data_IF_843471022003
#
_entry.id   IF_843471022003
#
_cell.length_a   1.000
_cell.length_b   1.000
_cell.length_c   1.000
_cell.angle_alpha   90.00
_cell.angle_beta   90.00
_cell.angle_gamma   90.00
#
_symmetry.space_group_name_H-M   'P 1'
#
loop_
_entity.id
_entity.type
_entity.pdbx_description
1 polymer ?
#
# COMPACT_ATOMS: atom_id res chain seq x y z
N UNK A 1 -41.53 -45.65 -1.68
CA UNK A 1 -40.63 -44.44 -1.61
C UNK A 1 -39.76 -44.07 -0.53
N UNK A 2 -38.91 -45.02 -0.68
CA UNK A 2 -37.59 -44.48 0.67
C UNK A 2 -37.30 -43.08 0.32
N UNK A 3 -37.32 -42.44 1.72
CA UNK A 3 -37.73 -40.74 2.32
C UNK A 3 -35.55 -41.07 1.87
N UNK A 4 -34.45 -40.66 1.16
CA UNK A 4 -33.68 -39.96 1.11
C UNK A 4 -33.70 -39.00 1.92
N UNK A 5 -33.13 -39.07 3.09
CA UNK A 5 -32.71 -38.41 4.27
C UNK A 5 -31.28 -37.53 3.87
N UNK A 6 -31.24 -36.62 3.28
CA UNK A 6 -29.99 -35.80 3.63
C UNK A 6 -28.95 -36.17 4.32
N UNK A 7 -28.42 -36.72 4.89
CA UNK A 7 -27.12 -37.14 5.89
C UNK A 7 -26.28 -35.96 5.57
N UNK A 8 -26.82 -34.86 6.17
CA UNK A 8 -25.84 -33.26 6.36
C UNK A 8 -24.24 -34.26 6.53
N UNK A 9 -23.15 -33.80 5.91
CA UNK A 9 -22.19 -34.17 5.84
C UNK A 9 -21.02 -33.35 7.10
N UNK A 10 -21.19 -33.78 8.36
CA UNK A 10 -20.76 -33.09 9.60
C UNK A 10 -18.83 -33.63 9.07
N UNK A 11 -18.61 -34.22 8.38
CA UNK A 11 -16.82 -34.82 8.44
C UNK A 11 -16.11 -33.58 8.54
N UNK A 12 -14.53 -33.82 9.46
CA UNK A 12 -13.64 -32.90 10.20
C UNK A 12 -13.63 -32.15 8.50
N UNK A 13 -13.46 -32.76 7.67
CA UNK A 13 -12.92 -32.06 6.57
C UNK A 13 -13.85 -31.01 5.83
N UNK A 14 -15.51 -31.44 6.24
CA UNK A 14 -16.50 -29.99 5.98
C UNK A 14 -16.24 -29.02 7.36
N UNK A 15 -16.33 -29.74 8.52
CA UNK A 15 -16.39 -28.79 9.84
C UNK A 15 -14.95 -28.14 9.80
N UNK A 16 -13.80 -28.57 9.49
CA UNK A 16 -12.45 -27.63 10.03
C UNK A 16 -12.58 -26.04 9.07
N UNK A 17 -12.70 -25.00 10.02
CA UNK A 17 -12.55 -23.90 9.59
C UNK A 17 -10.58 -23.45 9.76
N UNK A 18 -9.70 -23.59 8.56
CA UNK A 18 -8.21 -23.15 8.30
C UNK A 18 -8.81 -22.03 8.83
N UNK A 19 -7.44 -21.53 9.78
CA UNK A 19 -6.83 -20.27 10.11
C UNK A 19 -6.40 -19.89 8.98
N UNK A 20 -6.32 -19.00 8.02
CA UNK A 20 -4.77 -18.68 7.79
C UNK A 20 -3.63 -18.53 8.10
N UNK A 21 -2.86 -19.52 7.18
CA UNK A 21 -1.38 -19.30 7.39
C UNK A 21 -0.76 -17.67 8.07
N UNK A 22 0.15 -17.67 8.83
CA UNK A 22 0.93 -16.39 9.39
C UNK A 22 1.40 -15.92 7.97
N UNK A 23 1.21 -14.72 8.29
CA UNK A 23 1.56 -13.70 7.05
C UNK A 23 3.50 -13.42 7.41
N UNK A 24 3.78 -13.85 6.32
CA UNK A 24 5.62 -14.04 6.95
C UNK A 24 5.82 -12.88 6.71
N UNK A 25 6.72 -12.21 7.85
CA UNK A 25 7.21 -11.46 8.52
C UNK A 25 8.59 -10.45 6.93
N UNK A 26 8.04 -9.22 6.54
CA UNK A 26 8.68 -8.88 5.42
C UNK A 26 10.19 -8.69 5.58
N UNK A 27 10.55 -8.75 6.86
CA UNK A 27 12.03 -8.74 7.14
C UNK A 27 12.08 -9.65 8.54
N UNK A 28 13.51 -10.12 8.41
CA UNK A 28 14.28 -11.04 9.41
C UNK A 28 15.35 -10.17 9.76
N UNK A 29 15.86 -10.93 11.42
CA UNK A 29 17.16 -10.39 11.22
C UNK A 29 18.61 -10.92 10.93
N UNK A 30 19.29 -9.60 10.95
CA UNK A 30 20.49 -9.48 10.35
C UNK A 30 21.33 -9.19 11.31
N UNK A 31 22.75 -9.39 11.62
CA UNK A 31 23.59 -8.71 12.46
C UNK A 31 23.49 -7.21 12.50
N UNK A 32 23.76 -6.53 13.37
CA UNK A 32 23.98 -5.28 13.42
C UNK A 32 25.24 -4.93 12.92
N UNK A 33 25.45 -4.14 11.89
CA UNK A 33 26.59 -3.38 11.38
C UNK A 33 27.29 -2.08 11.54
N UNK A 34 28.94 -1.91 11.88
CA UNK A 34 29.16 -0.86 12.27
C UNK A 34 28.65 0.91 12.46
N UNK A 35 28.02 0.70 10.98
CA UNK A 35 26.90 2.21 11.03
C UNK A 35 25.59 2.11 12.03
N UNK A 36 25.03 0.36 12.38
CA UNK A 36 23.99 0.57 12.86
C UNK A 36 23.85 1.26 13.96
N UNK A 37 22.62 1.58 15.32
CA UNK A 37 23.19 2.30 16.34
C UNK A 37 23.07 1.09 17.22
N UNK A 38 24.35 1.08 18.21
CA UNK A 38 25.20 -0.29 19.33
C UNK A 38 23.77 -0.51 20.68
N UNK A 39 23.31 0.71 20.70
CA UNK A 39 22.54 0.84 21.87
C UNK A 39 21.16 0.16 21.37
N UNK A 40 20.69 -0.68 20.01
CA UNK A 40 19.25 -1.35 19.74
C UNK A 40 19.50 -2.40 19.79
N UNK A 41 20.65 -3.32 20.08
CA UNK A 41 20.97 -4.24 20.10
C UNK A 41 22.02 -5.13 19.12
N UNK A 42 22.28 -6.27 19.04
CA UNK A 42 23.35 -6.93 17.67
C UNK A 42 22.43 -7.80 16.44
N UNK A 43 21.12 -6.71 16.56
CA UNK A 43 20.33 -7.23 15.30
C UNK A 43 19.35 -5.92 14.83
N UNK A 44 19.16 -6.15 13.53
CA UNK A 44 18.76 -4.82 12.76
C UNK A 44 17.54 -6.15 11.71
N UNK A 45 16.71 -4.93 11.33
CA UNK A 45 15.76 -5.86 10.35
C UNK A 45 15.99 -5.84 9.07
N UNK A 46 16.01 -6.49 8.06
CA UNK A 46 16.31 -6.29 7.20
C UNK A 46 15.56 -7.71 5.57
N UNK A 47 14.86 -6.40 4.94
CA UNK A 47 14.60 -7.67 3.69
C UNK A 47 15.18 -8.68 3.45
N UNK A 48 14.82 -9.66 2.66
CA UNK A 48 15.70 -10.98 2.19
C UNK A 48 16.50 -10.42 0.69
N UNK A 49 16.08 -9.73 0.26
CA UNK A 49 16.81 -9.42 -1.09
C UNK A 49 16.20 -8.05 -1.74
N UNK A 50 16.78 -7.58 -2.84
CA UNK A 50 16.02 -6.92 -3.71
C UNK A 50 14.93 -6.93 -4.21
N UNK A 51 14.54 -7.75 -4.22
CA UNK A 51 13.48 -8.52 -5.22
C UNK A 51 12.18 -8.20 -3.76
N UNK A 52 12.63 -8.52 -2.36
CA UNK A 52 12.02 -8.60 -1.37
C UNK A 52 11.33 -7.16 -1.38
N UNK A 53 12.77 -6.02 -1.09
CA UNK A 53 12.57 -5.25 -0.96
C UNK A 53 11.53 -4.20 -2.06
N UNK A 54 11.64 -4.47 -3.45
CA UNK A 54 11.08 -3.46 -4.34
C UNK A 54 9.65 -4.16 -4.47
N UNK A 55 9.32 -5.42 -4.04
CA UNK A 55 7.70 -6.00 -4.10
C UNK A 55 7.14 -5.43 -2.82
N UNK A 56 7.98 -5.22 -1.33
CA UNK A 56 7.35 -4.25 -0.60
C UNK A 56 6.97 -2.60 -0.56
N UNK A 57 7.54 -2.08 -1.11
CA UNK A 57 7.95 -0.93 -1.98
C UNK A 57 6.68 -0.42 -2.44
N UNK A 58 6.81 -1.02 -3.68
CA UNK A 58 5.76 -1.01 -4.43
C UNK A 58 4.18 -1.62 -4.02
N UNK A 59 4.31 -2.30 -3.19
CA UNK A 59 3.04 -3.15 -2.48
C UNK A 59 2.22 -2.00 -1.72
N UNK A 60 3.17 -1.35 -1.03
CA UNK A 60 2.84 -0.41 0.32
C UNK A 60 2.18 0.85 -0.26
N UNK A 61 2.87 1.07 -1.65
CA UNK A 61 2.93 2.65 -2.67
C UNK A 61 1.53 2.43 -2.96
N UNK A 62 1.26 1.41 -3.99
CA UNK A 62 -0.33 1.23 -4.22
C UNK A 62 -1.23 0.90 -3.08
N UNK A 63 -1.23 0.37 -2.31
CA UNK A 63 -1.96 0.09 -0.94
C UNK A 63 -2.39 1.59 -0.54
N UNK A 64 -1.41 2.42 -0.15
CA UNK A 64 -1.35 3.83 0.23
C UNK A 64 -2.44 4.60 -0.81
N UNK A 65 -2.06 4.26 -2.50
CA UNK A 65 -2.73 5.30 -3.69
C UNK A 65 -4.11 4.68 -3.09
N UNK A 66 -4.35 3.57 -3.19
CA UNK A 66 -6.10 3.14 -3.18
C UNK A 66 -6.82 3.42 -1.92
N UNK A 67 -6.08 3.51 -0.68
CA UNK A 67 -6.62 4.24 0.24
C UNK A 67 -6.90 5.43 0.61
N UNK A 68 -6.10 6.15 -0.08
CA UNK A 68 -6.19 7.81 -0.41
C UNK A 68 -7.42 7.81 -1.37
N UNK A 69 -7.32 7.30 -2.29
CA UNK A 69 -8.12 7.20 -3.40
C UNK A 69 -9.89 6.94 -2.65
N UNK A 70 -10.07 6.26 -1.74
CA UNK A 70 -11.19 5.53 -1.75
C UNK A 70 -11.67 6.86 -0.34
N UNK A 71 -10.19 7.16 0.34
CA UNK A 71 -11.00 8.67 1.19
C UNK A 71 -11.33 9.57 0.27
N UNK A 72 -10.64 9.95 -0.96
CA UNK A 72 -11.09 11.29 -1.51
C UNK A 72 -12.69 10.90 -2.42
N UNK A 73 -12.73 9.46 -2.69
CA UNK A 73 -14.33 9.15 -2.98
C UNK A 73 -15.04 9.94 -1.77
N UNK A 74 -14.86 9.95 -0.66
CA UNK A 74 -15.93 10.33 0.10
C UNK A 74 -15.62 11.60 0.58
N UNK A 75 -14.57 12.46 0.08
CA UNK A 75 -14.57 13.84 0.26
C UNK A 75 -15.08 14.59 -0.92
N UNK A 76 -15.03 13.56 -2.13
CA UNK A 76 -15.32 14.52 -3.71
C UNK A 76 -16.83 14.28 -3.45
N UNK A 77 -17.42 13.16 -2.71
CA UNK A 77 -18.97 13.17 -3.18
C UNK A 77 -19.17 13.91 -1.63
N UNK A 78 -19.24 14.72 -0.72
CA UNK A 78 -19.66 15.71 -0.24
C UNK A 78 -19.70 16.49 -0.63
N UNK A 79 -17.91 17.28 -1.20
CA UNK A 79 -17.81 18.39 -2.08
C UNK A 79 -18.52 18.36 -3.26
N UNK A 80 -19.07 17.58 -4.01
CA UNK A 80 -19.91 17.72 -5.53
C UNK A 80 -21.18 18.05 -4.27
N UNK A 81 -21.57 17.33 -3.66
CA UNK A 81 -23.10 17.32 -2.42
C UNK A 81 -23.34 18.74 -2.40
N UNK A 82 -22.31 19.20 -1.60
CA UNK A 82 -22.21 20.45 -1.23
C UNK A 82 -22.52 21.72 -2.04
N UNK A 83 -21.76 21.52 -3.02
CA UNK A 83 -21.62 22.20 -4.51
C UNK A 83 -22.71 22.35 -5.49
N UNK A 84 -23.43 21.30 -5.37
CA UNK A 84 -24.55 21.39 -6.56
C UNK A 84 -26.13 20.83 -5.82
N UNK A 85 -25.81 21.54 -4.54
CA UNK A 85 -27.12 21.52 -3.63
C UNK A 85 -28.25 22.92 -3.86
N UNK A 86 -29.37 23.06 -4.25
CA UNK A 86 -29.48 23.80 -3.95
C UNK A 86 -30.03 25.44 -2.62
N UNK A 87 -29.65 25.92 -3.24
CA UNK A 87 -29.99 27.11 -1.90
C UNK A 87 -30.79 27.12 -0.87
N UNK A 88 -30.23 26.97 0.28
CA UNK A 88 -31.47 26.53 1.33
C UNK A 88 -32.81 27.43 1.38
N UNK A 89 -33.15 28.60 0.64
CA UNK A 89 -34.44 29.30 0.87
C UNK A 89 -35.56 28.98 -0.44
N UNK A 90 -34.92 28.30 -1.04
CA UNK A 90 -35.57 28.08 -2.44
C UNK A 90 -36.26 26.35 -1.84
N UNK A 91 -36.16 25.81 -0.94
CA UNK A 91 -36.82 24.75 -0.26
C UNK A 91 -37.50 25.14 0.82
N UNK A 92 -37.19 26.34 1.40
CA UNK A 92 -38.03 27.24 2.34
C UNK A 92 -38.85 27.80 1.36
N UNK A 93 -38.81 28.19 0.21
CA UNK A 93 -40.56 29.06 -0.15
C UNK A 93 -40.95 28.62 -1.23
N UNK A 94 -40.61 26.85 -1.30
CA UNK A 94 -41.54 26.54 -2.49
C UNK A 94 -41.67 27.03 -3.82
N UNK A 95 -40.32 27.96 -4.59
CA UNK A 95 -40.60 28.92 -5.38
C UNK A 95 -40.40 27.72 -6.67
N UNK A 96 -39.82 26.32 -6.76
CA UNK A 96 -40.01 25.38 -7.68
C UNK A 96 -39.34 24.01 -6.94
N UNK A 97 -40.55 23.01 -7.57
CA UNK A 97 -39.87 21.40 -6.80
C UNK A 97 -37.94 21.71 -7.31
N UNK A 98 -37.31 20.92 -6.75
CA UNK A 98 -36.27 20.67 -7.38
C UNK A 98 -35.74 19.54 -8.28
N UNK A 99 -35.14 20.02 -9.14
CA UNK A 99 -34.81 18.78 -10.26
C UNK A 99 -33.49 18.56 -9.94
N UNK A 100 -34.07 16.92 -9.28
CA UNK A 100 -33.33 15.91 -8.98
C UNK A 100 -32.21 15.31 -10.32
N UNK A 101 -32.27 14.71 -11.44
CA UNK A 101 -32.55 14.42 -12.24
C UNK A 101 -30.98 15.48 -13.00
N UNK A 102 -31.02 17.00 -12.53
CA UNK A 102 -30.10 18.15 -12.70
C UNK A 102 -28.92 17.90 -12.04
N UNK A 103 -29.36 17.73 -10.18
CA UNK A 103 -28.07 17.49 -9.65
C UNK A 103 -27.93 16.20 -9.63
N UNK A 104 -28.16 15.08 -10.01
CA UNK A 104 -27.16 14.31 -10.38
C UNK A 104 -26.43 14.03 -11.66
N UNK A 105 -26.78 14.55 -12.60
CA UNK A 105 -25.79 15.38 -13.50
C UNK A 105 -24.65 16.07 -12.76
N UNK A 106 -25.08 17.55 -12.43
CA UNK A 106 -24.16 17.89 -11.40
C UNK A 106 -23.29 17.36 -10.28
N UNK A 107 -23.61 16.89 -9.47
CA UNK A 107 -22.80 15.78 -8.74
C UNK A 107 -21.58 14.78 -9.23
N UNK A 108 -22.53 14.10 -10.51
CA UNK A 108 -21.68 13.35 -11.35
C UNK A 108 -20.33 14.08 -11.98
N UNK A 109 -20.46 15.43 -12.61
CA UNK A 109 -19.46 15.84 -13.07
C UNK A 109 -18.37 16.67 -11.93
N UNK A 110 -18.85 17.02 -11.07
CA UNK A 110 -18.32 18.03 -10.26
C UNK A 110 -17.63 16.58 -8.99
N UNK A 111 -17.95 15.36 -8.90
CA UNK A 111 -17.24 13.90 -8.05
C UNK A 111 -16.08 13.07 -9.16
N UNK A 112 -16.65 12.96 -10.93
CA UNK A 112 -15.52 12.49 -11.58
C UNK A 112 -14.34 13.65 -11.71
N UNK A 113 -14.42 15.51 -11.61
CA UNK A 113 -13.49 15.69 -12.05
C UNK A 113 -12.61 16.25 -10.66
N UNK A 114 -13.13 15.94 -9.45
CA UNK A 114 -12.35 15.74 -7.92
C UNK A 114 -11.66 14.56 -8.24
N UNK A 115 -12.31 13.62 -8.72
CA UNK A 115 -11.28 12.49 -8.13
C UNK A 115 -9.98 12.30 -9.37
N UNK A 116 -10.20 13.06 -10.27
CA UNK A 116 -9.40 13.34 -11.31
C UNK A 116 -8.07 13.91 -10.71
N UNK A 117 -8.40 15.20 -9.95
CA UNK A 117 -7.65 16.02 -9.05
C UNK A 117 -7.09 15.16 -8.30
N UNK A 118 -7.69 14.78 -7.12
CA UNK A 118 -7.19 13.68 -6.22
C UNK A 118 -6.51 13.16 -6.54
N UNK A 119 -6.18 11.85 -7.70
CA UNK A 119 -4.84 11.17 -7.99
C UNK A 119 -3.68 11.30 -7.67
N UNK A 120 -2.95 12.54 -8.56
CA UNK A 120 -2.15 13.12 -8.36
C UNK A 120 -1.33 13.60 -6.96
N UNK A 121 -2.47 13.69 -6.19
CA UNK A 121 -2.41 14.25 -4.34
C UNK A 121 -1.87 12.69 -3.93
N UNK A 122 -2.46 11.44 -4.15
CA UNK A 122 -2.68 10.25 -3.55
C UNK A 122 -1.73 9.80 -4.07
N UNK A 123 -0.87 10.04 -5.09
CA UNK A 123 0.59 9.14 -5.88
C UNK A 123 1.40 10.51 -5.35
N UNK A 124 1.32 11.21 -4.85
CA UNK A 124 2.53 12.01 -4.14
C UNK A 124 2.60 11.49 -2.72
N UNK A 125 1.19 11.54 -2.02
CA UNK A 125 0.95 11.01 -0.38
C UNK A 125 2.00 9.86 -0.16
N UNK A 126 1.59 8.94 -1.52
CA UNK A 126 2.26 7.54 -1.34
C UNK A 126 3.48 7.62 -1.19
N UNK A 127 4.48 8.50 -2.05
CA UNK A 127 6.19 8.69 -2.63
C UNK A 127 6.29 9.16 -0.96
N UNK A 128 5.47 10.03 -0.95
CA UNK A 128 6.03 10.67 0.88
C UNK A 128 5.78 9.96 1.96
N UNK A 129 4.75 8.85 2.01
CA UNK A 129 4.44 8.00 3.05
C UNK A 129 5.62 6.84 2.61
N UNK A 130 6.37 6.42 1.76
CA UNK A 130 6.99 5.36 1.60
C UNK A 130 8.45 5.64 1.88
N UNK A 131 8.77 6.81 1.35
CA UNK A 131 10.25 7.17 1.39
C UNK A 131 11.11 6.53 2.89
N UNK A 132 10.06 7.53 3.98
CA UNK A 132 10.78 6.92 4.90
C UNK A 132 10.91 5.97 5.73
N UNK A 133 9.99 4.65 5.08
CA UNK A 133 10.29 3.49 6.15
C UNK A 133 10.87 2.85 5.23
N UNK A 134 11.40 3.07 3.62
CA UNK A 134 12.09 2.18 3.13
C UNK A 134 13.47 2.14 2.79
N UNK A 135 13.89 4.10 2.51
CA UNK A 135 15.09 4.61 2.23
C UNK A 135 15.91 3.86 3.16
N UNK A 136 15.96 3.53 4.54
CA UNK A 136 16.99 3.20 5.48
C UNK A 136 16.88 1.50 5.57
N UNK A 137 15.81 1.03 4.76
CA UNK A 137 15.89 0.06 5.50
C UNK A 137 16.89 -1.01 5.33
N UNK A 138 17.11 -2.15 5.83
CA UNK A 138 18.36 -2.72 5.77
C UNK A 138 17.93 -4.38 4.28
N UNK A 139 18.68 -4.39 3.39
CA UNK A 139 18.52 -5.88 2.69
C UNK A 139 19.93 -6.22 2.81
N UNK A 140 19.40 -7.41 3.16
CA UNK A 140 20.72 -8.88 3.08
C UNK A 140 21.31 -8.86 1.74
N UNK A 141 22.59 -9.30 1.90
CA UNK A 141 22.97 -9.46 0.87
C UNK A 141 23.60 -10.69 0.66
N UNK A 142 23.20 -11.66 -0.13
CA UNK A 142 23.31 -13.01 0.06
C UNK A 142 24.88 -13.27 -0.78
N UNK A 143 25.65 -14.23 -0.03
CA UNK A 143 27.10 -14.45 -0.99
C UNK A 143 27.19 -15.08 -2.17
N UNK A 144 26.28 -14.67 -2.43
CA UNK A 144 25.96 -15.83 -4.08
C UNK A 144 27.03 -14.83 -5.45
N UNK A 145 27.11 -13.48 -4.92
CA UNK A 145 27.96 -12.94 -6.02
C UNK A 145 29.29 -13.04 -5.95
N UNK A 146 29.85 -13.71 -4.82
CA UNK A 146 31.47 -13.74 -4.92
C UNK A 146 31.82 -15.34 -6.17
N UNK A 147 31.97 -15.27 -6.96
CA UNK A 147 32.93 -16.34 -7.79
C UNK A 147 34.01 -15.70 -8.01
N UNK A 148 34.80 -16.11 -7.06
CA UNK A 148 36.26 -15.17 -7.02
C UNK A 148 36.44 -15.43 -5.28
N UNK A 149 37.43 -16.54 -4.98
CA UNK A 149 38.28 -16.88 -4.16
C UNK A 149 38.18 -15.93 -2.39
N UNK A 150 37.85 -17.10 -1.42
CA UNK A 150 37.94 -16.13 -0.21
C UNK A 150 38.55 -15.74 0.67
N UNK A 151 38.86 -15.19 1.71
CA UNK A 151 39.21 -15.71 2.85
C UNK A 151 38.00 -15.87 3.90
N UNK A 152 38.14 -17.20 4.46
CA UNK A 152 37.45 -16.84 5.93
C UNK A 152 37.87 -16.14 6.95
N UNK A 153 36.78 -15.50 7.20
CA UNK A 153 36.73 -14.16 8.37
C UNK A 153 35.34 -13.26 8.25
N UNK A 154 34.66 -13.34 9.03
CA UNK A 154 33.04 -12.04 9.11
C UNK A 154 32.62 -12.09 8.42
N UNK A 155 31.34 -12.34 8.57
CA UNK A 155 30.07 -11.66 7.91
C UNK A 155 30.45 -10.40 7.65
N UNK A 156 30.60 -9.83 6.19
CA UNK A 156 30.55 -8.92 6.10
C UNK A 156 29.24 -7.87 5.97
N UNK A 157 28.62 -7.89 7.08
CA UNK A 157 27.75 -6.65 7.32
C UNK A 157 27.44 -5.61 6.69
N UNK A 158 27.29 -6.06 5.00
CA UNK A 158 27.06 -4.46 4.63
C UNK A 158 26.35 -3.63 4.50
N UNK A 159 26.72 -2.19 4.61
CA UNK A 159 25.64 -1.27 4.96
C UNK A 159 24.21 -1.12 3.88
N UNK A 160 23.79 -2.40 2.87
CA UNK A 160 23.45 -2.34 1.97
C UNK A 160 22.01 -1.86 2.28
N UNK A 161 21.11 -0.83 1.57
CA UNK A 161 20.08 -0.06 2.28
C UNK A 161 19.40 0.15 0.72
N UNK A 162 17.98 0.80 1.15
CA UNK A 162 16.70 0.54 0.04
C UNK A 162 17.54 1.93 -0.84
N UNK A 163 18.03 3.51 0.09
CA UNK A 163 18.48 4.45 -0.83
C UNK A 163 19.05 4.18 -2.49
N UNK A 164 20.04 3.03 -2.31
CA UNK A 164 20.92 2.59 -3.28
C UNK A 164 19.42 2.20 -4.51
N UNK A 165 18.74 1.58 -4.36
CA UNK A 165 17.32 1.02 -5.25
C UNK A 165 16.51 2.30 -5.54
N UNK A 166 16.43 3.29 -4.51
CA UNK A 166 15.38 4.32 -5.04
C UNK A 166 16.41 5.57 -5.78
N UNK A 167 17.48 5.77 -5.72
CA UNK A 167 18.53 6.40 -6.51
C UNK A 167 18.78 5.88 -7.97
N UNK A 168 18.50 4.60 -7.93
CA UNK A 168 18.18 4.17 -9.36
C UNK A 168 16.84 4.14 -9.72
N UNK A 169 15.70 3.65 -9.88
CA UNK A 169 14.85 4.32 -10.16
C UNK A 169 14.67 5.79 -10.35
N UNK A 170 15.17 6.64 -9.91
CA UNK A 170 14.74 8.13 -10.36
C UNK A 170 15.85 8.43 -11.83
N UNK A 171 16.90 7.59 -12.21
CA UNK A 171 17.46 7.73 -13.43
C UNK A 171 16.45 7.77 -14.52
N UNK A 172 16.06 6.20 -14.33
CA UNK A 172 14.86 5.35 -15.83
C UNK A 172 14.25 6.77 -15.95
N UNK A 173 13.06 7.09 -15.12
CA UNK A 173 12.22 8.53 -15.53
C UNK A 173 12.90 9.57 -16.25
N UNK A 174 13.81 9.74 -16.67
CA UNK A 174 14.64 10.82 -17.57
C UNK A 174 14.75 10.46 -18.85
N UNK A 175 14.61 9.34 -19.29
CA UNK A 175 14.07 8.42 -20.53
C UNK A 175 13.13 8.43 -21.14
N UNK A 176 12.06 9.03 -20.82
CA UNK A 176 10.14 8.78 -21.90
C UNK A 176 9.80 10.02 -21.97
#
# INVERSE_FOLDING_TARGET
MALSGDMEDFSASQTVVWFDPPVPLLRGPVPSGLSDNPSVGPFVLAFRDDRSWRSAFHRTQSKCIQQCEEGARVGCSISASNKCSPPWWKTFFRVSPVDFAEREKCEEREMSSCLVAARESCIQFAKDKCIAPFRDARIAVTSSMYTGSLPKTATEVTNYRGSVLLDNDSGDNMQK
#
